data_IF_530867036248
#
_entry.id   IF_530867036248
#
_cell.length_a   1.000
_cell.length_b   1.000
_cell.length_c   1.000
_cell.angle_alpha   90.00
_cell.angle_beta   90.00
_cell.angle_gamma   90.00
#
_symmetry.space_group_name_H-M   'P 1'
#
loop_
_entity.id
_entity.type
_entity.pdbx_description
1 polymer ?
#
# COMPACT_ATOMS: atom_id res chain seq x y z
N UNK A 1 -19.76 -34.12 41.35
CA UNK A 1 -19.24 -33.52 42.24
C UNK A 1 -18.71 -32.35 41.13
N UNK A 2 -19.63 -31.30 41.14
CA UNK A 2 -19.13 -29.87 40.02
C UNK A 2 -18.05 -29.21 41.16
N UNK A 3 -16.96 -29.60 40.29
CA UNK A 3 -15.97 -28.54 40.40
C UNK A 3 -16.51 -26.84 40.33
N UNK A 4 -16.75 -26.27 40.84
CA UNK A 4 -17.44 -25.22 41.28
C UNK A 4 -15.60 -24.33 41.19
N UNK A 5 -15.20 -23.65 40.13
CA UNK A 5 -14.53 -22.90 39.17
C UNK A 5 -14.26 -21.58 39.99
N UNK A 6 -13.76 -21.67 41.33
CA UNK A 6 -13.78 -20.07 41.79
C UNK A 6 -13.44 -18.79 41.31
N UNK A 7 -13.93 -17.44 41.46
CA UNK A 7 -14.04 -16.41 41.31
C UNK A 7 -12.46 -16.29 40.95
N UNK A 8 -11.23 -17.33 41.43
CA UNK A 8 -9.96 -16.74 41.07
C UNK A 8 -9.25 -17.41 39.55
N UNK A 9 -10.11 -18.15 39.17
CA UNK A 9 -9.73 -19.11 37.83
C UNK A 9 -10.31 -18.09 36.55
N UNK A 10 -11.60 -16.75 36.86
CA UNK A 10 -11.82 -15.84 35.99
C UNK A 10 -10.76 -14.54 36.00
N UNK A 11 -10.35 -14.16 36.88
CA UNK A 11 -9.71 -13.38 37.05
C UNK A 11 -8.57 -13.55 36.32
N UNK A 12 -7.73 -15.02 36.88
CA UNK A 12 -6.77 -14.92 36.07
C UNK A 12 -6.70 -15.30 34.27
N UNK A 13 -8.32 -15.81 33.69
CA UNK A 13 -8.22 -15.68 32.42
C UNK A 13 -8.25 -14.16 31.73
N UNK A 14 -8.93 -13.53 32.90
CA UNK A 14 -9.35 -11.65 32.42
C UNK A 14 -8.15 -11.34 31.94
N UNK A 15 -6.71 -11.61 33.19
CA UNK A 15 -5.57 -10.99 32.91
C UNK A 15 -4.86 -11.17 31.67
N UNK A 16 -5.23 -12.80 31.26
CA UNK A 16 -4.69 -13.26 30.37
C UNK A 16 -4.97 -12.72 29.17
N UNK A 17 -6.41 -12.72 29.16
CA UNK A 17 -6.99 -11.52 27.48
C UNK A 17 -6.21 -10.50 27.88
N UNK A 18 -6.20 -9.56 28.50
CA UNK A 18 -5.81 -8.36 28.57
C UNK A 18 -4.79 -8.29 28.36
N UNK A 19 -3.33 -8.98 28.60
CA UNK A 19 -2.14 -9.20 27.92
C UNK A 19 -2.58 -9.55 26.24
N UNK A 20 -3.08 -10.26 25.82
CA UNK A 20 -2.67 -11.07 24.65
C UNK A 20 -3.60 -9.76 23.84
N UNK A 21 -4.45 -8.98 24.31
CA UNK A 21 -4.95 -7.63 23.65
C UNK A 21 -4.14 -6.50 23.30
N UNK A 22 -3.17 -6.53 24.41
CA UNK A 22 -2.65 -5.65 24.83
C UNK A 22 -1.00 -5.69 23.68
N UNK A 23 -1.00 -7.15 23.61
CA UNK A 23 0.28 -7.60 22.47
C UNK A 23 -0.21 -7.47 21.34
N UNK A 24 -1.54 -7.95 20.99
CA UNK A 24 -2.05 -7.83 19.74
C UNK A 24 -2.31 -5.94 19.39
N UNK A 25 -2.23 -5.34 20.04
CA UNK A 25 -2.30 -3.83 19.95
C UNK A 25 -0.85 -3.42 19.64
N UNK A 26 0.15 -3.79 19.85
CA UNK A 26 1.54 -3.42 19.65
C UNK A 26 1.52 -3.76 18.78
N UNK A 27 1.38 -5.31 18.40
CA UNK A 27 1.80 -5.71 16.55
C UNK A 27 0.70 -5.14 15.82
N UNK A 28 -0.23 -4.87 15.96
CA UNK A 28 -1.25 -4.04 14.49
C UNK A 28 -0.36 -2.79 14.62
N UNK A 29 0.25 -1.93 15.82
CA UNK A 29 1.13 -0.96 15.66
C UNK A 29 2.37 -0.64 14.80
N UNK A 30 3.27 -2.49 15.21
CA UNK A 30 4.36 -2.38 14.26
C UNK A 30 4.02 -2.31 12.68
N UNK A 31 3.18 -3.52 12.74
CA UNK A 31 2.63 -3.71 10.96
C UNK A 31 2.26 -2.47 10.84
N UNK A 32 1.35 -1.44 10.96
CA UNK A 32 1.32 -0.16 10.52
C UNK A 32 1.88 0.62 10.13
N UNK A 33 3.24 0.99 10.93
CA UNK A 33 4.76 1.15 10.58
C UNK A 33 5.23 0.83 9.51
N UNK A 34 5.39 -0.63 9.58
CA UNK A 34 5.75 -1.50 8.68
C UNK A 34 5.71 -1.44 7.38
N UNK A 35 4.53 -1.59 7.17
CA UNK A 35 3.79 -0.87 5.65
C UNK A 35 4.04 0.47 5.34
N UNK A 36 4.21 1.69 6.39
CA UNK A 36 3.98 2.37 5.94
C UNK A 36 5.87 2.66 4.80
N UNK A 37 6.57 2.54 6.06
CA UNK A 37 8.04 2.37 5.90
C UNK A 37 8.00 1.70 4.26
N UNK A 38 7.60 0.33 4.55
CA UNK A 38 7.73 -0.48 3.03
C UNK A 38 7.24 0.47 1.95
N UNK A 39 5.86 0.98 1.91
CA UNK A 39 5.30 1.84 1.22
C UNK A 39 6.06 2.81 0.72
N UNK A 40 6.81 3.59 1.92
CA UNK A 40 7.86 4.53 1.10
C UNK A 40 8.72 3.99 0.44
N UNK A 41 9.84 3.19 0.68
CA UNK A 41 10.74 2.48 -0.04
C UNK A 41 10.39 2.07 -1.29
N UNK A 42 8.69 1.40 -1.56
CA UNK A 42 8.25 0.58 -2.93
C UNK A 42 8.18 2.08 -3.62
N UNK A 43 7.47 3.23 -3.52
CA UNK A 43 7.52 4.77 -4.22
C UNK A 43 8.94 5.26 -4.63
N UNK A 44 9.47 4.63 -3.75
CA UNK A 44 11.39 5.91 -4.18
C UNK A 44 11.79 4.94 -5.37
N UNK A 45 11.64 2.99 -4.85
CA UNK A 45 12.04 2.35 -5.90
C UNK A 45 11.02 2.78 -7.35
N UNK A 46 10.11 2.64 -7.42
CA UNK A 46 9.32 3.14 -8.64
C UNK A 46 9.14 4.03 -9.19
N UNK A 47 9.70 5.30 -8.45
CA UNK A 47 10.15 6.68 -9.22
C UNK A 47 11.78 6.53 -9.77
N UNK A 48 12.62 5.68 -9.24
CA UNK A 48 13.80 5.27 -10.06
C UNK A 48 13.55 4.23 -10.88
N UNK A 49 12.97 3.32 -10.60
CA UNK A 49 12.55 2.51 -12.15
C UNK A 49 11.97 3.58 -12.79
N UNK A 50 11.44 4.43 -13.33
CA UNK A 50 10.66 5.06 -13.89
C UNK A 50 11.25 5.64 -14.90
N UNK A 51 12.06 6.73 -13.76
CA UNK A 51 13.50 7.42 -14.36
C UNK A 51 14.51 6.82 -15.20
N UNK A 52 14.59 5.69 -15.13
CA UNK A 52 16.15 4.75 -15.53
C UNK A 52 14.77 4.16 -16.98
N UNK A 53 13.92 3.90 -16.85
CA UNK A 53 13.22 3.26 -18.31
C UNK A 53 12.93 5.08 -18.88
N UNK A 54 12.65 5.84 -18.36
CA UNK A 54 12.78 6.84 -19.56
C UNK A 54 14.19 7.28 -19.96
N UNK A 55 14.75 7.00 -19.58
CA UNK A 55 16.79 7.56 -19.87
C UNK A 55 17.07 6.22 -20.98
N UNK A 56 16.46 4.98 -20.72
CA UNK A 56 16.80 3.88 -21.55
C UNK A 56 16.06 3.93 -22.67
N UNK A 57 14.89 4.49 -23.15
CA UNK A 57 13.96 5.17 -24.10
C UNK A 57 14.57 5.64 -24.81
N UNK A 58 15.34 6.90 -24.15
CA UNK A 58 16.00 7.81 -25.53
C UNK A 58 16.84 7.52 -26.12
N UNK A 59 17.87 6.24 -25.75
CA UNK A 59 18.58 5.68 -26.11
C UNK A 59 18.29 4.92 -26.83
N UNK A 60 17.19 4.34 -26.91
CA UNK A 60 16.66 3.47 -28.03
C UNK A 60 17.54 1.80 -27.59
N UNK A 61 17.38 1.86 -26.11
CA UNK A 61 18.22 0.20 -26.20
C UNK A 61 17.27 -1.11 -26.06
N UNK A 62 17.29 -1.30 -27.27
CA UNK A 62 16.29 -2.44 -27.66
C UNK A 62 16.31 -3.90 -26.61
N UNK A 63 17.52 -3.84 -26.05
CA UNK A 63 17.17 -4.90 -24.93
C UNK A 63 16.72 -5.10 -23.61
N UNK A 64 15.97 -3.58 -24.12
CA UNK A 64 15.33 -3.35 -22.82
C UNK A 64 13.66 -3.09 -22.78
N UNK A 65 13.19 -3.25 -24.64
CA UNK A 65 12.10 -2.73 -24.94
C UNK A 65 10.61 -2.90 -23.81
N UNK A 66 10.83 -4.24 -23.54
CA UNK A 66 9.72 -4.97 -22.59
C UNK A 66 10.05 -4.79 -21.16
N UNK A 67 10.79 -3.98 -20.61
CA UNK A 67 10.85 -3.69 -19.56
C UNK A 67 10.58 -2.21 -19.36
N UNK A 68 10.80 -1.21 -20.06
CA UNK A 68 10.62 -0.10 -20.95
C UNK A 68 8.46 -0.25 -20.80
N UNK A 69 8.50 -0.93 -21.54
CA UNK A 69 7.07 -1.16 -22.23
C UNK A 69 5.83 -1.23 -20.51
N UNK A 70 6.57 -2.12 -19.54
CA UNK A 70 5.95 -2.36 -18.24
C UNK A 70 5.87 -1.11 -17.94
N UNK A 71 7.11 -0.87 -17.53
CA UNK A 71 7.15 0.30 -16.26
C UNK A 71 6.49 1.53 -16.96
N UNK A 72 6.65 2.02 -18.06
CA UNK A 72 5.99 3.29 -18.18
C UNK A 72 4.56 2.92 -19.40
N UNK A 73 4.25 1.78 -19.07
CA UNK A 73 3.05 1.35 -19.83
C UNK A 73 1.88 1.45 -18.69
N UNK A 74 2.53 0.18 -17.53
CA UNK A 74 1.20 0.74 -16.72
C UNK A 74 1.11 1.95 -15.68
N UNK A 75 2.05 2.66 -15.69
CA UNK A 75 2.10 4.28 -14.78
C UNK A 75 0.93 5.05 -15.97
N UNK A 76 1.61 4.68 -17.15
CA UNK A 76 0.24 5.63 -18.36
C UNK A 76 -1.38 5.12 -17.89
N UNK A 77 -1.66 4.02 -17.91
CA UNK A 77 -2.88 3.67 -17.31
C UNK A 77 -3.39 3.84 -15.98
N UNK A 78 -2.47 3.80 -15.05
CA UNK A 78 -2.81 4.30 -14.12
C UNK A 78 -2.47 5.73 -13.74
N UNK A 79 -2.69 6.67 -14.90
CA UNK A 79 -2.63 8.37 -15.06
C UNK A 79 -4.27 8.68 -15.59
N UNK A 80 -3.99 7.44 -16.38
CA UNK A 80 -5.16 7.63 -17.14
C UNK A 80 -6.29 7.48 -16.85
N UNK A 81 -6.77 6.61 -15.91
CA UNK A 81 -7.81 6.10 -15.18
C UNK A 81 -7.93 7.60 -13.79
N UNK A 82 -7.18 7.53 -13.27
CA UNK A 82 -6.79 8.61 -12.18
C UNK A 82 -7.79 10.07 -12.97
N UNK A 83 -6.96 10.45 -13.98
CA UNK A 83 -7.66 11.23 -14.84
C UNK A 83 -9.49 10.92 -15.28
N UNK A 84 -9.36 10.43 -15.64
CA UNK A 84 -11.12 9.73 -16.23
C UNK A 84 -11.53 9.83 -14.88
N UNK A 85 -11.21 9.59 -13.61
CA UNK A 85 -11.84 9.52 -12.23
C UNK A 85 -12.25 11.01 -12.07
N UNK A 86 -11.37 11.89 -12.04
CA UNK A 86 -11.55 13.15 -11.61
C UNK A 86 -12.01 13.93 -12.62
N UNK A 87 -12.11 13.15 -14.28
CA UNK A 87 -13.04 14.36 -14.89
C UNK A 87 -14.57 13.83 -14.72
N UNK A 88 -15.32 12.71 -14.60
CA UNK A 88 -15.97 12.17 -14.16
C UNK A 88 -16.65 12.60 -12.99
N UNK A 89 -15.91 13.13 -11.66
CA UNK A 89 -16.47 13.79 -10.55
C UNK A 89 -16.54 15.53 -10.95
N UNK A 90 -15.77 15.72 -11.67
CA UNK A 90 -15.88 17.53 -11.98
C UNK A 90 -15.91 17.34 -13.53
N UNK A 91 -17.45 17.58 -14.28
CA UNK A 91 -17.45 18.11 -15.57
C UNK A 91 -17.42 18.91 -16.13
N UNK A 92 -17.05 20.20 -15.14
CA UNK A 92 -17.03 20.96 -15.63
C UNK A 92 -15.03 21.64 -15.54
N UNK A 93 -14.48 20.83 -15.13
CA UNK A 93 -12.97 20.49 -15.52
C UNK A 93 -12.78 20.25 -17.30
N UNK A 94 -13.96 19.47 -17.80
CA UNK A 94 -13.86 18.88 -19.15
C UNK A 94 -13.89 20.40 -20.29
N UNK A 95 -14.37 21.09 -19.62
CA UNK A 95 -14.75 22.47 -20.51
C UNK A 95 -13.43 23.15 -21.38
N UNK A 96 -12.27 22.82 -20.35
CA UNK A 96 -11.16 23.95 -20.14
C UNK A 96 -10.00 22.68 -21.31
N UNK A 97 -10.18 21.73 -21.82
CA UNK A 97 -9.40 21.19 -23.08
C UNK A 97 -10.10 20.94 -24.35
N UNK A 98 -11.40 22.09 -24.55
CA UNK A 98 -12.50 22.01 -25.80
C UNK A 98 -11.96 23.16 -26.38
#
# INVERSE_FOLDING_TARGET
>A
MAVSLGPSSDLRAQHKLMRENQELQRQLAQSKQDFRDLREKFLVSEATAYSLANQLQKYQCEGHRDIIESVLGEKLEFKVVKLAERLAEDPALAKRFR
#
